data_IF_652218732914
#
_entry.id   IF_652218732914
#
_cell.length_a   1.000
_cell.length_b   1.000
_cell.length_c   1.000
_cell.angle_alpha   90.00
_cell.angle_beta   90.00
_cell.angle_gamma   90.00
#
_symmetry.space_group_name_H-M   'P 1'
#
loop_
_entity.id
_entity.type
_entity.pdbx_description
1 polymer ?
#
# COMPACT_ATOMS: atom_id res chain seq x y z
N UNK A 1 -28.83 -10.34 -37.97
CA UNK A 1 -29.86 -10.01 -37.01
C UNK A 1 -29.72 -11.70 -36.37
N UNK A 2 -30.13 -11.08 -35.10
CA UNK A 2 -30.38 -11.74 -33.73
C UNK A 2 -29.30 -12.29 -32.91
N UNK A 3 -28.87 -11.13 -32.21
CA UNK A 3 -28.16 -11.46 -30.37
C UNK A 3 -29.44 -12.13 -30.16
N UNK A 4 -29.77 -13.05 -28.78
CA UNK A 4 -30.43 -13.01 -28.18
C UNK A 4 -29.75 -12.59 -26.68
N UNK A 5 -30.52 -11.70 -25.95
CA UNK A 5 -30.71 -11.08 -24.37
C UNK A 5 -30.67 -12.29 -23.46
N UNK A 6 -29.73 -11.86 -22.70
CA UNK A 6 -29.89 -12.89 -21.30
C UNK A 6 -29.55 -11.64 -20.17
N UNK A 7 -30.73 -11.71 -19.10
CA UNK A 7 -31.15 -10.77 -18.35
C UNK A 7 -29.50 -10.73 -17.07
N UNK A 8 -29.35 -9.28 -17.15
CA UNK A 8 -28.58 -9.19 -15.69
C UNK A 8 -29.79 -8.91 -14.71
N UNK A 9 -29.52 -10.16 -13.41
CA UNK A 9 -30.58 -9.98 -12.40
C UNK A 9 -29.89 -8.75 -11.50
N UNK A 10 -31.36 -7.97 -11.04
CA UNK A 10 -31.00 -7.24 -10.16
C UNK A 10 -30.82 -7.27 -8.94
N UNK A 11 -29.85 -6.95 -7.76
CA UNK A 11 -29.91 -7.08 -6.19
C UNK A 11 -29.60 -5.80 -6.09
N UNK A 12 -31.12 -5.33 -5.52
CA UNK A 12 -31.63 -4.16 -4.53
C UNK A 12 -30.89 -4.59 -3.48
N UNK A 13 -30.58 -3.50 -2.28
CA UNK A 13 -30.28 -3.86 -0.92
C UNK A 13 -30.02 -2.26 -0.11
N UNK A 14 -31.53 -1.68 -0.23
CA UNK A 14 -31.39 -0.33 0.56
C UNK A 14 -31.99 -0.71 1.98
N UNK A 15 -31.25 -0.12 3.24
CA UNK A 15 -31.29 0.20 4.13
C UNK A 15 -29.89 0.96 4.65
N UNK A 16 -30.15 2.45 5.52
CA UNK A 16 -30.94 2.98 6.08
C UNK A 16 -30.29 3.97 6.73
N UNK A 17 -30.41 5.23 6.74
CA UNK A 17 -31.42 6.01 7.99
C UNK A 17 -31.31 5.88 9.28
N UNK A 18 -30.83 7.19 9.75
CA UNK A 18 -31.18 8.24 10.62
C UNK A 18 -30.65 8.95 11.89
N UNK A 19 -30.74 9.86 11.54
CA UNK A 19 -30.26 11.49 12.92
C UNK A 19 -30.30 10.99 14.21
N UNK A 20 -29.27 11.48 15.16
CA UNK A 20 -30.00 11.70 16.18
C UNK A 20 -28.72 12.73 17.19
N UNK A 21 -28.90 14.31 17.04
CA UNK A 21 -29.40 14.95 18.23
C UNK A 21 -28.42 14.97 19.34
N UNK A 22 -27.64 15.79 19.59
CA UNK A 22 -26.97 16.22 20.46
C UNK A 22 -27.60 16.37 22.07
N UNK A 23 -26.31 16.11 22.86
CA UNK A 23 -27.24 16.78 24.16
C UNK A 23 -25.81 17.73 24.81
N UNK A 24 -26.35 19.19 25.19
CA UNK A 24 -25.59 20.29 25.99
C UNK A 24 -25.95 19.97 27.69
N UNK A 25 -24.89 20.12 27.82
CA UNK A 25 -24.68 20.93 29.25
C UNK A 25 -25.46 20.60 30.82
N UNK A 26 -24.40 20.41 31.49
CA UNK A 26 -24.39 20.45 33.12
C UNK A 26 -24.46 19.94 34.39
N UNK A 27 -24.33 20.20 35.58
CA UNK A 27 -23.65 20.30 35.62
C UNK A 27 -22.61 19.95 36.93
N UNK A 28 -21.51 21.06 37.45
CA UNK A 28 -19.99 20.50 38.70
C UNK A 28 -20.48 21.12 39.91
N UNK A 29 -20.21 20.64 41.19
CA UNK A 29 -19.07 20.75 41.38
C UNK A 29 -18.17 19.63 42.35
N UNK A 30 -17.14 19.88 42.75
CA UNK A 30 -16.28 20.24 43.93
C UNK A 30 -14.91 19.80 43.85
N UNK A 31 -13.63 21.08 43.79
CA UNK A 31 -12.67 21.22 44.37
C UNK A 31 -11.99 20.06 45.36
N UNK A 32 -10.47 19.22 45.01
CA UNK A 32 -9.85 19.10 45.59
C UNK A 32 -8.60 19.81 45.09
N UNK A 33 -8.02 20.78 45.87
CA UNK A 33 -6.44 21.64 45.73
C UNK A 33 -5.68 20.12 46.15
N UNK A 34 -4.36 20.43 45.12
CA UNK A 34 -3.12 20.20 45.38
C UNK A 34 -2.22 20.97 45.24
N UNK A 35 -1.32 22.08 45.48
CA UNK A 35 -0.71 23.19 45.67
C UNK A 35 0.68 22.37 44.84
N UNK A 36 1.59 23.26 44.23
CA UNK A 36 3.03 22.69 43.94
C UNK A 36 3.36 22.86 42.61
N UNK A 37 3.84 22.99 41.89
CA UNK A 37 5.01 23.83 41.51
C UNK A 37 5.03 24.08 39.96
N UNK A 38 4.94 25.36 39.29
CA UNK A 38 5.47 25.87 38.17
C UNK A 38 7.09 25.78 38.29
N UNK A 39 7.13 25.31 37.05
CA UNK A 39 8.56 25.80 36.30
C UNK A 39 8.17 25.74 34.43
N UNK A 40 8.30 26.88 33.96
CA UNK A 40 9.05 27.77 32.85
C UNK A 40 8.24 26.64 31.30
N UNK A 41 7.42 27.38 30.78
CA UNK A 41 7.38 27.44 29.54
C UNK A 41 9.07 26.24 28.49
N UNK A 42 8.23 25.27 28.57
CA UNK A 42 9.54 24.62 27.67
C UNK A 42 8.78 24.80 26.53
N UNK A 43 9.32 25.25 25.77
CA UNK A 43 9.52 25.37 24.34
C UNK A 43 9.22 23.83 23.74
N UNK A 44 8.19 23.45 23.14
CA UNK A 44 7.69 22.78 22.57
C UNK A 44 8.65 22.36 20.97
N UNK A 45 9.76 21.84 21.43
CA UNK A 45 11.00 21.12 20.37
C UNK A 45 9.77 20.56 19.43
N UNK A 46 9.83 21.04 18.07
CA UNK A 46 9.03 20.96 17.05
C UNK A 46 9.38 19.22 16.99
N UNK A 47 8.74 18.00 17.03
CA UNK A 47 8.22 16.90 16.60
C UNK A 47 9.39 16.76 15.67
N UNK A 48 10.37 15.81 15.10
CA UNK A 48 10.90 14.90 14.26
C UNK A 48 10.20 15.11 13.16
N UNK A 49 9.84 16.30 12.61
CA UNK A 49 9.72 15.67 10.78
C UNK A 49 9.87 14.26 10.64
N UNK A 50 8.89 14.02 10.04
CA UNK A 50 9.98 12.09 9.23
C UNK A 50 10.55 13.02 7.79
N UNK A 51 12.02 12.79 8.19
CA UNK A 51 12.86 13.58 7.45
C UNK A 51 12.86 13.65 5.69
N UNK A 52 12.00 14.73 5.08
CA UNK A 52 12.16 14.64 4.16
C UNK A 52 13.61 15.24 3.64
N UNK A 53 14.41 13.97 2.68
CA UNK A 53 15.61 13.94 2.39
C UNK A 53 16.22 13.07 2.85
N UNK A 54 15.50 11.55 3.14
CA UNK A 54 16.55 10.16 2.71
C UNK A 54 16.59 10.32 0.67
N UNK A 55 17.89 11.21 0.59
CA UNK A 55 18.41 10.78 -0.59
C UNK A 55 18.70 9.48 -0.71
N UNK A 56 17.97 8.79 -1.22
CA UNK A 56 18.05 7.39 -2.17
C UNK A 56 19.32 7.58 -2.57
N UNK A 57 20.44 6.42 -1.64
CA UNK A 57 21.94 5.82 -2.21
C UNK A 57 21.63 5.99 -4.28
N UNK A 58 22.33 6.44 -4.67
CA UNK A 58 22.33 5.91 -6.05
C UNK A 58 21.85 4.02 -6.52
N UNK A 59 20.40 4.39 -7.11
CA UNK A 59 20.14 2.85 -7.14
C UNK A 59 21.29 1.58 -7.48
N UNK A 60 21.60 0.74 -6.25
CA UNK A 60 22.28 -0.47 -6.91
C UNK A 60 21.36 -1.07 -7.58
N UNK A 61 22.39 -1.66 -8.80
CA UNK A 61 21.78 -2.60 -9.94
C UNK A 61 20.56 -3.23 -9.14
N UNK A 62 19.20 -3.17 -9.24
CA UNK A 62 18.47 -4.26 -8.76
C UNK A 62 18.22 -5.64 -9.21
N UNK A 63 18.87 -6.09 -8.52
CA UNK A 63 18.89 -8.07 -8.73
C UNK A 63 17.40 -8.92 -8.71
N UNK A 64 17.51 -9.74 -9.91
CA UNK A 64 16.19 -10.55 -10.04
C UNK A 64 17.00 -11.79 -8.81
N UNK A 65 15.17 -12.73 -8.06
CA UNK A 65 14.31 -11.73 -8.17
C UNK A 65 13.95 -10.83 -7.06
N UNK A 66 12.65 -10.15 -7.10
CA UNK A 66 12.54 -9.02 -5.80
C UNK A 66 11.30 -8.71 -6.13
N UNK A 67 11.47 -8.08 -4.61
CA UNK A 67 12.01 -7.71 -3.88
C UNK A 67 12.84 -8.59 -2.77
N UNK A 68 12.35 -10.22 -2.86
CA UNK A 68 12.69 -11.18 -2.05
C UNK A 68 13.42 -12.20 -2.89
N UNK A 69 14.88 -12.36 -2.56
CA UNK A 69 15.92 -13.01 -3.24
C UNK A 69 15.81 -14.71 -3.90
N UNK A 70 14.64 -15.03 -2.52
CA UNK A 70 13.95 -16.35 -2.68
C UNK A 70 13.02 -16.85 -1.38
N UNK A 71 12.68 -17.91 -1.51
CA UNK A 71 10.99 -18.75 -0.45
C UNK A 71 11.56 -18.12 0.87
N UNK A 72 12.74 -18.02 1.27
CA UNK A 72 13.01 -17.94 2.85
C UNK A 72 12.67 -16.90 3.35
N UNK A 73 13.22 -15.55 2.25
CA UNK A 73 13.40 -14.17 2.39
C UNK A 73 11.84 -13.40 2.06
N UNK A 74 10.93 -14.10 1.20
CA UNK A 74 9.92 -13.69 0.92
C UNK A 74 8.80 -14.40 2.00
N UNK A 75 8.75 -15.55 3.10
CA UNK A 75 8.27 -15.91 4.26
C UNK A 75 8.37 -15.19 5.30
N UNK A 76 9.72 -14.37 5.31
CA UNK A 76 9.88 -13.32 6.46
C UNK A 76 9.24 -12.10 6.12
N UNK A 77 9.16 -11.38 4.72
CA UNK A 77 8.25 -10.61 3.90
C UNK A 77 6.94 -10.68 4.55
N UNK A 78 6.61 -11.99 4.15
CA UNK A 78 4.76 -12.23 4.18
C UNK A 78 4.85 -11.68 5.34
N UNK A 79 5.54 -12.17 6.54
CA UNK A 79 5.15 -12.13 8.12
C UNK A 79 5.02 -10.35 8.89
N UNK A 80 6.04 -9.76 7.71
CA UNK A 80 5.56 -8.38 8.03
C UNK A 80 4.56 -7.79 7.53
N UNK A 81 4.19 -8.61 5.76
CA UNK A 81 3.37 -7.91 5.43
C UNK A 81 2.01 -8.69 6.22
N UNK A 82 1.65 -9.43 7.14
CA UNK A 82 0.85 -9.90 7.53
C UNK A 82 0.34 -8.99 9.09
N UNK A 83 1.24 -8.57 9.35
CA UNK A 83 1.75 -7.81 10.81
C UNK A 83 1.08 -5.76 9.70
N UNK A 84 1.14 -5.82 9.09
CA UNK A 84 0.80 -4.51 8.16
C UNK A 84 1.71 -3.80 7.68
N UNK A 85 2.70 -4.34 7.58
CA UNK A 85 3.76 -3.47 6.92
C UNK A 85 3.31 -3.67 5.18
N UNK A 86 3.90 -2.37 4.75
CA UNK A 86 4.01 -2.90 2.95
C UNK A 86 2.76 -3.51 2.44
N UNK A 87 1.51 -3.19 2.55
CA UNK A 87 0.70 -3.60 2.13
C UNK A 87 0.46 -4.00 0.55
N UNK A 88 1.37 -2.82 -0.36
CA UNK A 88 1.45 -2.56 -1.80
C UNK A 88 1.93 -4.43 -1.69
N UNK A 89 2.85 -4.81 -1.39
CA UNK A 89 3.35 -5.97 -1.87
C UNK A 89 2.16 -7.16 -1.87
N UNK A 90 0.73 -6.49 -1.89
CA UNK A 90 -0.39 -7.90 -1.95
C UNK A 90 -0.48 -7.66 -3.51
N UNK A 91 -0.43 -6.64 -4.29
CA UNK A 91 -1.01 -5.86 -5.47
C UNK A 91 -0.03 -6.57 -6.52
N UNK A 92 0.14 -7.35 -7.34
CA UNK A 92 0.60 -7.24 -8.89
C UNK A 92 1.41 -6.17 -9.23
N UNK A 93 0.96 -5.05 -9.25
CA UNK A 93 0.58 -3.76 -10.02
C UNK A 93 1.68 -2.91 -9.30
N UNK A 94 1.08 -2.94 -7.98
CA UNK A 94 2.08 -1.69 -6.95
C UNK A 94 3.30 -2.51 -7.08
N UNK A 95 3.67 -3.39 -6.91
CA UNK A 95 4.72 -4.51 -6.77
C UNK A 95 5.83 -4.43 -8.23
N UNK A 96 4.84 -3.99 -9.73
CA UNK A 96 5.48 -3.64 -10.78
C UNK A 96 5.78 -2.51 -10.86
N UNK A 97 5.00 -1.39 -10.28
CA UNK A 97 5.36 0.36 -10.58
C UNK A 97 6.34 0.25 -9.30
N UNK A 98 6.97 -0.07 -8.48
CA UNK A 98 8.10 -0.09 -7.12
C UNK A 98 8.72 -0.42 -7.79
N UNK A 99 9.11 -1.88 -8.69
CA UNK A 99 10.15 -2.76 -9.48
C UNK A 99 10.34 -1.40 -10.88
N UNK A 100 9.46 -0.82 -11.20
CA UNK A 100 10.14 -0.02 -12.63
C UNK A 100 11.07 1.41 -11.46
N UNK A 101 10.33 2.00 -10.63
CA UNK A 101 10.58 2.86 -9.76
C UNK A 101 12.19 2.69 -9.34
N UNK A 102 12.36 1.81 -8.59
CA UNK A 102 13.97 1.24 -8.52
C UNK A 102 14.80 0.68 -9.28
N UNK A 103 14.06 -0.26 -10.50
CA UNK A 103 15.49 -0.51 -11.08
C UNK A 103 15.58 0.29 -12.67
N UNK A 104 14.28 0.81 -12.73
CA UNK A 104 14.63 1.98 -13.99
C UNK A 104 14.64 3.34 -13.79
N UNK A 105 14.41 3.49 -12.59
CA UNK A 105 13.72 5.11 -12.57
C UNK A 105 12.65 6.10 -12.58
N UNK A 106 11.84 5.16 -13.11
CA UNK A 106 10.36 5.37 -13.52
C UNK A 106 9.26 5.92 -12.42
N UNK A 107 9.23 6.48 -11.50
CA UNK A 107 8.58 6.94 -10.77
C UNK A 107 7.17 7.47 -10.98
N UNK A 108 6.67 7.80 -12.39
CA UNK A 108 5.55 8.13 -12.69
C UNK A 108 4.84 7.02 -13.57
N UNK A 109 5.46 5.71 -13.29
CA UNK A 109 4.76 4.46 -14.11
C UNK A 109 3.50 3.66 -13.97
N UNK A 110 3.13 3.08 -14.85
CA UNK A 110 1.51 3.07 -14.61
C UNK A 110 1.98 1.66 -14.94
N UNK A 111 1.22 0.52 -14.14
CA UNK A 111 0.60 -0.53 -14.37
C UNK A 111 -0.52 -1.40 -15.20
N UNK A 112 -0.15 -2.25 -16.15
CA UNK A 112 -1.21 -2.93 -17.00
C UNK A 112 -1.46 -4.35 -16.86
N UNK A 113 -2.11 -5.03 -15.40
CA UNK A 113 -2.03 -6.33 -15.73
C UNK A 113 -2.74 -7.34 -16.89
N UNK A 114 -1.60 -8.34 -16.72
CA UNK A 114 -1.95 -9.23 -17.69
C UNK A 114 -3.10 -10.39 -17.27
N UNK A 115 -3.72 -11.13 -18.77
CA UNK A 115 -5.10 -11.49 -18.26
C UNK A 115 -4.48 -13.54 -17.42
N UNK A 116 -3.15 -13.68 -17.31
CA UNK A 116 -2.66 -14.23 -16.15
C UNK A 116 -2.25 -14.29 -15.05
N UNK A 117 -2.50 -13.38 -14.39
CA UNK A 117 -2.32 -12.91 -13.53
C UNK A 117 -0.93 -13.04 -12.57
N UNK A 118 -0.32 -13.16 -13.89
CA UNK A 118 1.35 -13.86 -13.24
C UNK A 118 2.10 -12.42 -13.91
N UNK A 119 1.64 -11.84 -14.91
CA UNK A 119 2.37 -10.69 -15.69
C UNK A 119 1.76 -9.17 -15.99
N UNK A 120 2.74 -8.39 -15.75
CA UNK A 120 2.46 -7.10 -15.48
C UNK A 120 3.23 -6.05 -16.27
N UNK A 121 2.55 -6.04 -17.66
CA UNK A 121 3.21 -4.62 -18.35
C UNK A 121 3.26 -3.53 -17.95
N UNK A 122 4.42 -2.69 -17.60
CA UNK A 122 4.66 -1.29 -17.23
C UNK A 122 5.02 -0.38 -17.92
N UNK A 123 4.31 1.19 -17.82
CA UNK A 123 4.76 1.94 -18.95
C UNK A 123 4.90 3.45 -18.05
N UNK A 124 5.98 4.24 -18.36
CA UNK A 124 6.59 5.12 -17.90
C UNK A 124 5.49 6.67 -19.53
N UNK A 125 5.70 7.50 -18.63
CA UNK A 125 5.17 8.63 -19.34
C UNK A 125 6.30 9.28 -20.64
N UNK A 126 7.31 9.04 -20.95
CA UNK A 126 7.71 8.98 -22.00
C UNK A 126 7.79 7.60 -23.20
N UNK A 127 6.76 6.84 -22.69
CA UNK A 127 6.36 5.89 -23.72
C UNK A 127 6.92 4.25 -23.73
N UNK A 128 7.79 4.15 -23.13
CA UNK A 128 8.78 3.41 -22.95
C UNK A 128 7.71 2.63 -22.20
N UNK A 129 8.48 0.46 -22.57
CA UNK A 129 7.75 -0.20 -21.81
C UNK A 129 8.59 -1.41 -21.63
N UNK A 130 8.15 -2.30 -20.55
CA UNK A 130 8.55 -3.28 -19.36
C UNK A 130 7.76 -4.50 -19.58
N UNK A 131 8.08 -5.59 -20.21
CA UNK A 131 6.69 -6.84 -19.44
C UNK A 131 7.81 -7.14 -17.96
N UNK A 132 7.06 -7.30 -17.28
CA UNK A 132 7.43 -8.13 -15.70
C UNK A 132 6.73 -9.75 -15.53
N UNK A 133 7.20 -10.29 -15.49
CA UNK A 133 7.07 -11.69 -14.80
C UNK A 133 7.12 -12.08 -12.65
N UNK A 134 5.83 -12.44 -11.98
CA UNK A 134 5.76 -12.45 -11.01
C UNK A 134 5.63 -13.26 -10.60
N UNK A 135 5.43 -13.85 -9.34
CA UNK A 135 5.29 -14.98 -8.64
C UNK A 135 4.91 -14.41 -6.94
N UNK A 136 4.35 -15.93 -6.42
CA UNK A 136 3.91 -15.60 -4.85
C UNK A 136 4.81 -16.55 -4.32
N UNK A 137 6.18 -16.75 -4.04
CA UNK A 137 6.89 -17.98 -3.36
C UNK A 137 5.99 -18.00 -1.94
N UNK A 138 5.66 -17.40 -1.20
CA UNK A 138 5.91 -17.48 0.15
C UNK A 138 3.99 -18.32 0.43
N UNK A 139 3.26 -17.41 -0.18
CA UNK A 139 1.58 -18.19 0.13
C UNK A 139 1.16 -17.43 -1.52
N UNK A 140 -0.07 -18.24 -1.54
CA UNK A 140 -0.67 -18.36 -3.14
C UNK A 140 -2.19 -17.68 -2.90
N UNK A 141 -2.50 -16.45 -3.67
CA UNK A 141 -4.20 -15.90 -3.67
C UNK A 141 -3.91 -14.35 -3.12
N UNK A 142 -4.98 -13.91 -2.70
CA UNK A 142 -5.12 -12.20 -2.58
C UNK A 142 -4.18 -11.88 -1.49
N UNK A 143 -3.83 -13.23 -0.39
CA UNK A 143 -2.97 -12.85 0.62
C UNK A 143 -1.65 -12.87 0.70
N UNK A 144 -1.44 -13.13 -0.55
CA UNK A 144 0.19 -13.79 -0.70
C UNK A 144 1.02 -12.09 -1.32
N UNK A 145 2.29 -12.32 -1.03
CA UNK A 145 3.12 -10.88 -1.43
C UNK A 145 3.59 -11.74 -2.84
N UNK A 146 3.71 -10.72 -3.58
CA UNK A 146 4.17 -10.74 -5.47
C UNK A 146 6.14 -10.74 -5.51
N UNK A 147 6.06 -11.30 -5.86
CA UNK A 147 7.81 -11.05 -6.48
C UNK A 147 7.97 -11.18 -8.29
N UNK A 148 8.64 -10.14 -8.29
CA UNK A 148 9.10 -9.73 -9.70
C UNK A 148 10.42 -11.31 -9.63
N UNK A 149 10.15 -11.74 -10.97
CA UNK A 149 11.06 -12.87 -11.12
C UNK A 149 11.68 -12.84 -12.42
N UNK A 150 10.90 -11.98 -13.59
CA UNK A 150 11.83 -12.06 -14.89
C UNK A 150 11.61 -10.74 -15.48
N UNK A 151 12.29 -9.82 -16.29
CA UNK A 151 11.82 -8.75 -16.90
C UNK A 151 12.48 -9.09 -18.53
N UNK A 152 11.24 -8.82 -19.19
CA UNK A 152 11.33 -9.23 -20.85
C UNK A 152 11.19 -8.18 -21.71
#
# INVERSE_FOLDING_TARGET
MITPVRCRAAVVLLLGGLLLVGCATGPAPTSGTRTGAEPAPQAVAPGTAPSAGQESPPADPVTLPWPASGTAEAAALQAEVDRGSQPWLLDPSEVAIAYAAAAHDWPDAEAYPGPDGTSVDVRNAAGDRLSLSLAQPARHGGDGIWVVTAEH
#
